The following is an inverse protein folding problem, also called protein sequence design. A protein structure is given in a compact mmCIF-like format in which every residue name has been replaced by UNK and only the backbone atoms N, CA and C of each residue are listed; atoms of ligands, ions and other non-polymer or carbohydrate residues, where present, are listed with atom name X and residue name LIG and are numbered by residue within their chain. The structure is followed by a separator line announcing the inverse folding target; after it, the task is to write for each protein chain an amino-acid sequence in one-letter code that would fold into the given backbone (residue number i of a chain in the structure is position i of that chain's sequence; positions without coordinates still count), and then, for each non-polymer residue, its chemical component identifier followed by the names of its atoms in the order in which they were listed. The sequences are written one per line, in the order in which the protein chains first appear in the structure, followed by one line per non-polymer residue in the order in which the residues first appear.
data_IF_591624550700
#
_entry.id   IF_591624550700
#
_cell.length_a   1.000
_cell.length_b   1.000
_cell.length_c   1.000
_cell.angle_alpha   90.00
_cell.angle_beta   90.00
_cell.angle_gamma   90.00
#
_symmetry.space_group_name_H-M   'P 1'
#
loop_
_entity.id
_entity.type
_entity.pdbx_description
1 polymer ?
#
# COMPACT_ATOMS: atom_id res chain seq x y z
N UNK A 1 10.12 16.37 11.28
CA UNK A 1 9.17 16.33 11.81
C UNK A 1 9.44 16.15 13.33
N UNK A 2 9.47 16.37 14.27
CA UNK A 2 9.95 16.95 15.85
C UNK A 2 10.35 15.33 16.17
N UNK A 3 11.36 15.25 16.84
CA UNK A 3 11.96 14.05 16.97
C UNK A 3 11.44 13.38 18.16
N UNK A 4 10.58 12.37 17.77
CA UNK A 4 9.61 11.45 18.91
C UNK A 4 10.65 11.08 19.95
N UNK A 5 10.20 11.12 21.05
CA UNK A 5 10.59 9.99 22.06
C UNK A 5 11.03 8.56 22.11
N UNK A 6 11.92 7.87 22.07
CA UNK A 6 12.43 6.43 21.82
C UNK A 6 10.93 6.05 22.19
N UNK A 7 10.75 5.96 23.02
CA UNK A 7 8.91 5.20 23.53
C UNK A 7 8.08 4.96 22.51
N UNK A 8 7.52 6.48 21.88
CA UNK A 8 6.52 6.46 21.15
C UNK A 8 6.89 5.76 19.71
N UNK A 9 8.29 5.94 19.04
CA UNK A 9 8.71 4.97 18.02
C UNK A 9 8.55 4.13 18.12
N UNK A 10 9.03 3.15 19.01
CA UNK A 10 8.58 1.65 19.35
C UNK A 10 7.07 1.12 19.63
N UNK A 11 6.71 1.99 19.71
CA UNK A 11 4.79 1.96 20.01
C UNK A 11 4.44 2.11 19.01
N UNK A 12 5.17 2.74 17.70
CA UNK A 12 4.30 2.80 16.75
C UNK A 12 4.86 1.81 15.71
N UNK A 13 5.85 1.28 15.78
CA UNK A 13 6.45 -0.01 15.26
C UNK A 13 5.76 -1.22 15.94
N UNK A 14 5.66 -1.37 16.95
CA UNK A 14 5.07 -2.37 17.42
C UNK A 14 3.51 -2.28 16.67
N UNK A 15 2.64 -1.00 16.77
CA UNK A 15 1.58 -1.12 16.31
C UNK A 15 1.41 -1.62 14.84
N UNK A 16 2.31 -1.07 14.07
CA UNK A 16 2.59 -1.68 12.46
C UNK A 16 2.72 -3.35 12.28
N UNK A 17 3.50 -3.52 13.26
CA UNK A 17 3.94 -4.85 13.19
C UNK A 17 3.18 -6.01 13.50
N UNK A 18 2.68 -5.42 14.82
CA UNK A 18 1.31 -6.64 15.61
C UNK A 18 -0.17 -6.48 15.01
N UNK A 19 -0.23 -5.30 14.07
CA UNK A 19 -1.55 -4.53 13.53
C UNK A 19 -2.33 -4.51 14.51
N UNK A 20 -2.07 -4.21 16.23
CA UNK A 20 -2.55 -3.94 16.97
C UNK A 20 -2.25 -2.58 17.86
N UNK A 21 -3.23 -1.65 18.76
CA UNK A 21 -3.16 -0.64 19.50
C UNK A 21 -4.44 -0.61 20.23
N UNK A 22 -3.48 -0.54 21.31
CA UNK A 22 -3.63 -0.13 22.83
C UNK A 22 -4.03 0.73 22.77
N UNK A 23 -6.04 1.42 22.85
CA UNK A 23 -6.44 2.84 23.31
C UNK A 23 -7.08 2.64 24.56
N UNK A 24 -6.58 3.63 25.11
CA UNK A 24 -7.41 4.05 26.27
C UNK A 24 -8.57 4.81 25.73
N UNK A 25 -9.89 4.29 26.52
CA UNK A 25 -11.08 5.37 26.45
C UNK A 25 -11.85 5.49 27.58
N UNK A 26 -11.75 7.12 27.56
CA UNK A 26 -12.17 7.77 28.90
C UNK A 26 -13.67 8.12 29.09
N UNK A 27 -14.83 7.50 29.83
CA UNK A 27 -15.87 8.07 29.40
C UNK A 27 -16.85 8.44 30.87
N UNK A 28 -17.70 8.99 31.10
CA UNK A 28 -18.69 9.91 32.37
C UNK A 28 -18.24 8.35 33.39
N UNK A 29 -18.82 7.32 33.02
CA UNK A 29 -19.40 5.97 33.67
C UNK A 29 -17.57 5.31 34.19
N UNK A 30 -16.52 5.18 33.67
CA UNK A 30 -15.16 4.97 33.88
C UNK A 30 -14.14 5.15 32.67
N UNK A 31 -12.85 4.27 32.67
CA UNK A 31 -11.75 4.09 31.88
C UNK A 31 -12.13 2.70 31.20
N UNK A 32 -11.83 2.74 30.29
CA UNK A 32 -11.97 1.10 29.58
C UNK A 32 -10.29 1.17 28.49
N UNK A 33 -10.07 -0.14 28.64
CA UNK A 33 -8.63 -0.39 27.69
C UNK A 33 -9.14 -1.52 26.55
N UNK A 34 -8.97 -0.82 25.27
CA UNK A 34 -9.55 -1.64 23.90
C UNK A 34 -8.23 -1.67 23.38
N UNK A 35 -8.06 -2.68 22.77
CA UNK A 35 -7.22 -3.54 21.72
C UNK A 35 -7.59 -3.41 20.44
N UNK A 36 -7.13 -2.37 19.62
CA UNK A 36 -7.63 -2.70 18.09
C UNK A 36 -6.76 -3.41 17.48
N UNK A 37 -7.55 -4.79 16.72
CA UNK A 37 -6.84 -5.40 15.51
C UNK A 37 -7.33 -4.83 14.20
N UNK A 38 -6.39 -4.95 13.38
CA UNK A 38 -7.37 -4.85 12.14
C UNK A 38 -7.87 -5.81 11.41
N UNK A 39 -8.87 -5.75 10.95
CA UNK A 39 -10.19 -7.11 10.24
C UNK A 39 -9.18 -7.33 9.46
N UNK A 40 -9.90 -8.72 9.67
CA UNK A 40 -8.60 -10.08 9.00
C UNK A 40 -9.90 -10.48 7.59
N UNK A 41 -9.09 -11.10 6.43
CA UNK A 41 -9.99 -11.09 5.68
C UNK A 41 -11.09 -11.55 5.42
N UNK A 42 -11.97 -11.90 6.32
CA UNK A 42 -12.88 -12.63 6.75
C UNK A 42 -13.90 -11.88 7.21
N UNK A 43 -13.37 -11.07 7.93
CA UNK A 43 -14.02 -9.75 8.41
C UNK A 43 -14.62 -8.52 7.42
N UNK A 44 -13.94 -8.66 6.25
CA UNK A 44 -13.63 -7.67 5.48
C UNK A 44 -14.82 -7.38 4.01
N UNK A 45 -14.88 -9.43 4.06
CA UNK A 45 -15.81 -10.08 3.37
C UNK A 45 -17.61 -9.80 4.06
N UNK A 46 -17.44 -9.99 5.13
CA UNK A 46 -18.73 -9.95 6.36
C UNK A 46 -18.99 -8.68 6.12
N UNK A 47 -18.17 -7.53 6.21
CA UNK A 47 -18.73 -6.18 5.85
C UNK A 47 -19.08 -5.50 4.35
N UNK A 48 -18.81 -6.15 3.84
CA UNK A 48 -19.08 -6.01 2.48
C UNK A 48 -20.85 -6.53 2.40
N UNK A 49 -20.84 -7.95 2.80
CA UNK A 49 -22.33 -8.67 2.64
C UNK A 49 -23.42 -7.80 4.24
N UNK A 50 -22.76 -6.73 4.97
CA UNK A 50 -23.18 -5.95 5.86
C UNK A 50 -23.53 -4.76 4.91
N UNK A 51 -22.84 -4.30 3.91
CA UNK A 51 -22.87 -3.02 3.31
C UNK A 51 -24.20 -3.69 2.65
N UNK A 52 -24.32 -4.49 1.58
CA UNK A 52 -25.42 -4.89 0.80
C UNK A 52 -26.60 -5.08 1.44
N UNK A 53 -26.77 -5.68 2.27
CA UNK A 53 -27.89 -5.95 3.16
C UNK A 53 -28.56 -4.35 3.74
N UNK A 54 -27.22 -4.03 4.52
CA UNK A 54 -27.87 -1.85 5.00
C UNK A 54 -28.34 -1.29 3.49
N UNK A 55 -27.86 -1.47 2.27
CA UNK A 55 -28.16 -0.85 1.26
C UNK A 55 -29.65 -1.01 0.87
N UNK A 56 -30.27 -2.66 1.17
CA UNK A 56 -31.37 -3.47 0.66
C UNK A 56 -32.48 -3.03 1.16
N UNK A 57 -31.95 -2.79 2.54
CA UNK A 57 -32.91 -2.06 3.58
C UNK A 57 -32.44 -0.38 3.55
N UNK A 58 -32.51 0.53 3.28
CA UNK A 58 -32.34 1.66 2.76
C UNK A 58 -33.44 2.13 1.76
N UNK A 59 -33.16 1.16 0.56
CA UNK A 59 -34.22 1.27 -0.73
C UNK A 59 -35.22 0.82 -0.29
N UNK A 60 -35.41 -0.10 0.34
CA UNK A 60 -37.03 -0.82 1.02
C UNK A 60 -37.77 0.62 1.30
N UNK A 61 -36.66 1.36 2.68
CA UNK A 61 -37.21 2.52 3.31
C UNK A 61 -37.35 3.68 2.40
N UNK A 62 -37.26 3.56 1.17
CA UNK A 62 -37.07 4.81 0.19
C UNK A 62 -35.91 5.92 0.34
N UNK A 63 -35.33 5.49 0.44
CA UNK A 63 -34.04 6.42 0.99
C UNK A 63 -33.78 6.54 -0.57
N UNK A 64 -33.03 8.09 -0.60
CA UNK A 64 -32.57 8.43 -2.04
C UNK A 64 -31.29 7.54 -2.37
N UNK A 65 -30.58 7.20 -3.89
CA UNK A 65 -29.75 6.97 -3.73
C UNK A 65 -28.32 7.96 -3.65
N UNK A 66 -26.97 7.84 -3.62
CA UNK A 66 -26.39 9.25 -3.38
C UNK A 66 -26.32 10.04 -4.93
N UNK A 67 -26.38 9.82 -6.02
CA UNK A 67 -26.82 10.65 -6.59
C UNK A 67 -28.33 11.17 -7.06
N UNK A 68 -29.43 10.63 -6.41
CA UNK A 68 -30.23 11.43 -6.16
C UNK A 68 -30.60 12.75 -4.90
N UNK A 69 -29.92 11.84 -3.79
CA UNK A 69 -29.00 13.25 -2.68
C UNK A 69 -28.75 14.38 -3.46
N UNK A 70 -27.53 13.82 -4.09
CA UNK A 70 -26.96 15.01 -4.73
C UNK A 70 -27.98 16.06 -5.60
N UNK A 71 -28.76 15.56 -6.09
CA UNK A 71 -29.50 16.58 -7.56
C UNK A 71 -30.39 17.22 -6.08
N UNK A 72 -30.95 16.18 -5.44
CA UNK A 72 -31.97 16.96 -4.20
C UNK A 72 -30.89 18.58 -3.76
N UNK A 73 -29.59 17.88 -3.10
CA UNK A 73 -28.81 19.15 -2.31
C UNK A 73 -28.76 20.08 -3.58
N UNK A 74 -28.08 19.64 -5.05
CA UNK A 74 -28.26 21.10 -5.54
C UNK A 74 -29.55 21.80 -5.66
N UNK A 75 -30.63 21.43 -5.83
CA UNK A 75 -32.14 21.73 -5.69
C UNK A 75 -32.02 22.77 -4.42
N UNK A 76 -31.94 22.16 -3.37
CA UNK A 76 -31.70 22.31 -1.91
C UNK A 76 -31.09 24.08 -1.47
N UNK A 77 -30.13 23.68 -1.80
CA UNK A 77 -28.71 24.55 -1.36
C UNK A 77 -28.99 25.66 -3.04
N UNK A 78 -29.34 26.87 -1.85
CA UNK A 78 -29.41 28.47 -2.77
C UNK A 78 -28.14 28.73 -3.13
N UNK A 79 -28.19 29.04 -4.26
CA UNK A 79 -26.67 30.15 -4.60
C UNK A 79 -26.00 30.83 -3.90
N UNK A 80 -26.71 31.91 -2.99
CA UNK A 80 -26.36 32.47 -2.02
C UNK A 80 -25.92 31.56 -0.45
N UNK A 81 -26.18 29.97 -0.42
CA UNK A 81 -25.37 29.59 0.63
C UNK A 81 -24.24 29.14 -0.23
N UNK A 82 -24.25 28.70 -1.19
CA UNK A 82 -22.88 28.25 -1.94
C UNK A 82 -21.82 29.26 -1.97
N UNK A 83 -22.05 30.71 -2.20
CA UNK A 83 -21.72 31.95 -2.47
C UNK A 83 -21.09 32.45 -0.41
N UNK A 84 -21.84 32.26 0.15
CA UNK A 84 -21.74 32.53 1.43
C UNK A 84 -20.31 31.35 2.05
N UNK A 85 -20.58 30.22 2.08
CA UNK A 85 -19.89 29.18 2.46
C UNK A 85 -18.51 29.55 1.68
N UNK A 86 -18.50 30.24 0.79
CA UNK A 86 -17.21 30.51 -0.10
C UNK A 86 -16.78 31.87 1.09
N UNK A 87 -17.47 32.36 0.91
CA UNK A 87 -17.04 34.29 1.61
C UNK A 87 -16.74 33.14 2.73
N UNK A 88 -16.96 32.68 3.52
CA UNK A 88 -17.19 32.24 5.20
C UNK A 88 -15.41 31.50 5.00
N UNK A 89 -15.29 30.41 4.25
CA UNK A 89 -13.51 30.22 3.79
C UNK A 89 -12.89 31.03 3.30
N UNK A 90 -12.87 31.98 3.08
CA UNK A 90 -11.89 33.06 2.40
C UNK A 90 -11.76 33.98 3.82
N UNK A 91 -12.72 34.10 4.31
CA UNK A 91 -12.69 35.16 5.72
C UNK A 91 -12.06 34.12 7.08
N UNK A 92 -11.89 32.44 6.88
CA UNK A 92 -11.22 32.12 7.47
C UNK A 92 -9.69 32.18 7.66
N UNK A 93 -9.25 31.79 6.17
CA UNK A 93 -8.47 31.94 5.83
C UNK A 93 -7.55 33.14 6.07
N UNK A 94 -7.95 34.64 5.94
CA UNK A 94 -7.60 35.93 6.37
C UNK A 94 -7.41 35.98 7.44
N UNK A 95 -8.36 35.56 8.55
CA UNK A 95 -7.73 35.60 9.83
C UNK A 95 -6.96 34.58 10.58
N UNK A 96 -6.89 33.27 9.42
CA UNK A 96 -6.06 32.58 10.49
C UNK A 96 -4.26 32.99 9.67
N UNK A 97 -4.03 33.95 8.87
CA UNK A 97 -3.13 34.63 8.22
C UNK A 97 -3.08 36.00 9.40
N UNK A 98 -4.00 36.68 10.04
CA UNK A 98 -3.58 37.94 10.99
C UNK A 98 -3.16 37.17 12.27
N UNK A 99 -4.10 36.20 12.43
CA UNK A 99 -3.85 35.58 14.08
C UNK A 99 -2.09 34.72 14.14
N UNK A 100 -1.49 34.77 12.87
CA UNK A 100 0.28 34.39 12.93
C UNK A 100 0.70 35.19 13.34
N UNK A 101 0.35 36.91 12.74
CA UNK A 101 1.24 37.96 12.69
C UNK A 101 1.27 38.74 14.06
N UNK A 102 -0.10 38.33 14.56
CA UNK A 102 -0.33 39.30 16.24
C UNK A 102 0.51 38.65 17.19
N UNK A 103 1.22 39.75 17.63
CA UNK A 103 2.08 39.07 19.23
C UNK A 103 1.14 39.42 19.94
N UNK A 104 0.13 40.32 19.95
CA UNK A 104 -0.76 40.52 21.19
C UNK A 104 -1.75 39.47 21.66
N UNK A 105 -1.25 39.12 22.86
CA UNK A 105 -1.82 37.91 23.55
C UNK A 105 -3.36 38.71 23.15
N UNK A 106 -4.01 39.58 23.95
CA UNK A 106 -5.65 40.01 23.98
C UNK A 106 -6.11 39.86 22.60
N UNK A 107 -5.57 40.42 21.24
CA UNK A 107 -6.11 40.51 20.20
C UNK A 107 -6.17 39.24 19.61
N UNK A 108 -5.10 38.13 19.55
CA UNK A 108 -5.08 36.86 19.52
C UNK A 108 -6.35 36.51 19.92
N UNK A 109 -6.60 36.24 21.33
CA UNK A 109 -7.64 35.99 21.75
C UNK A 109 -9.11 36.29 20.92
N UNK A 110 -9.38 37.39 20.64
CA UNK A 110 -10.00 37.87 19.90
C UNK A 110 -10.35 37.36 18.42
N UNK A 111 -9.23 37.40 17.96
CA UNK A 111 -9.13 36.70 16.17
C UNK A 111 -9.40 35.45 16.76
N UNK A 112 -8.66 34.70 17.46
CA UNK A 112 -9.13 33.24 18.21
C UNK A 112 -11.17 32.67 18.03
N UNK A 113 -11.69 33.68 18.74
CA UNK A 113 -12.96 34.08 18.90
C UNK A 113 -13.52 34.23 17.50
N UNK A 114 -13.59 35.24 17.04
CA UNK A 114 -13.79 35.38 15.49
C UNK A 114 -13.38 34.01 14.89
N UNK A 115 -12.55 33.55 14.44
CA UNK A 115 -12.70 32.44 13.59
C UNK A 115 -13.04 31.21 14.05
N UNK A 116 -13.19 30.65 15.44
CA UNK A 116 -14.24 29.80 15.96
C UNK A 116 -15.68 30.23 15.07
N UNK A 117 -16.02 31.42 15.47
CA UNK A 117 -17.66 31.59 14.87
C UNK A 117 -17.86 31.73 13.76
N UNK A 118 -16.66 32.03 13.13
CA UNK A 118 -16.68 32.25 11.02
C UNK A 118 -16.55 30.37 11.12
N UNK A 119 -16.01 29.39 11.87
CA UNK A 119 -16.06 28.04 11.51
C UNK A 119 -16.92 27.38 12.11
N UNK A 120 -17.90 28.15 13.13
CA UNK A 120 -19.07 27.60 13.64
C UNK A 120 -20.06 27.51 12.21
N UNK A 121 -20.22 28.83 12.08
CA UNK A 121 -21.07 29.44 10.95
C UNK A 121 -20.92 28.69 9.41
N UNK A 122 -19.76 27.96 9.11
CA UNK A 122 -19.39 27.39 8.09
C UNK A 122 -19.72 26.02 8.51
N UNK A 123 -19.39 25.54 9.46
CA UNK A 123 -20.06 23.77 9.93
C UNK A 123 -21.29 23.68 9.65
N UNK A 124 -22.53 24.50 10.37
CA UNK A 124 -23.47 24.71 9.90
C UNK A 124 -24.24 24.76 8.66
N UNK A 125 -23.57 25.13 7.84
CA UNK A 125 -23.81 25.39 6.36
C UNK A 125 -23.32 24.35 5.84
N UNK A 126 -22.36 23.71 6.08
CA UNK A 126 -21.92 22.45 5.45
C UNK A 126 -22.92 21.31 5.94
N UNK A 127 -23.07 21.00 7.22
CA UNK A 127 -23.68 20.35 7.68
C UNK A 127 -25.70 20.43 7.23
N UNK A 128 -25.84 21.71 7.02
CA UNK A 128 -26.96 21.56 6.25
C UNK A 128 -27.09 21.16 5.23
N UNK A 129 -26.09 21.25 4.53
CA UNK A 129 -25.62 20.82 2.91
C UNK A 129 -25.17 19.11 2.99
N UNK A 130 -24.55 18.27 4.08
CA UNK A 130 -24.37 17.35 3.89
C UNK A 130 -25.31 16.48 4.44
N UNK A 131 -26.41 17.37 5.64
CA UNK A 131 -27.63 15.94 5.76
C UNK A 131 -28.34 15.00 5.01
N UNK A 132 -28.61 15.74 3.59
CA UNK A 132 -29.41 15.18 2.83
C UNK A 132 -28.23 14.06 2.04
N UNK A 133 -27.19 13.80 1.87
CA UNK A 133 -26.13 12.97 2.26
C UNK A 133 -26.32 12.15 2.80
N UNK A 134 -26.09 12.12 4.18
CA UNK A 134 -26.12 11.18 5.08
C UNK A 134 -27.33 10.09 4.98
N UNK A 135 -28.08 10.20 4.18
CA UNK A 135 -29.58 9.93 4.32
C UNK A 135 -29.73 9.48 3.01
N UNK A 136 -28.35 8.96 2.15
CA UNK A 136 -28.39 8.22 1.06
C UNK A 136 -28.16 7.09 1.15
N UNK A 137 -28.72 6.24 0.80
CA UNK A 137 -28.65 4.53 0.89
C UNK A 137 -27.00 4.30 0.62
N UNK A 138 -26.40 4.75 0.22
CA UNK A 138 -25.04 4.35 0.15
C UNK A 138 -24.44 4.56 1.64
N UNK A 139 -24.44 5.96 1.85
CA UNK A 139 -23.90 6.01 2.98
C UNK A 139 -24.16 5.43 4.22
N UNK A 140 -25.90 5.27 4.26
CA UNK A 140 -26.40 4.07 5.66
C UNK A 140 -25.82 2.92 5.41
N UNK A 141 -25.76 2.57 4.12
CA UNK A 141 -24.56 0.97 3.76
C UNK A 141 -23.08 1.10 4.04
N UNK A 142 -22.36 2.00 3.98
CA UNK A 142 -21.02 2.40 4.09
C UNK A 142 -20.90 2.43 5.85
N UNK A 143 -22.10 3.54 6.51
CA UNK A 143 -21.93 3.51 7.64
C UNK A 143 -22.12 1.86 8.43
N UNK A 144 -23.20 1.13 8.02
CA UNK A 144 -23.09 -0.25 8.71
C UNK A 144 -21.95 -0.96 8.41
N UNK A 145 -21.03 -1.31 7.40
CA UNK A 145 -20.19 -1.88 6.86
C UNK A 145 -19.01 -1.28 8.06
N UNK A 146 -19.14 -0.13 8.41
CA UNK A 146 -17.53 0.43 8.87
C UNK A 146 -17.99 0.20 10.55
N UNK A 147 -19.03 0.42 10.77
CA UNK A 147 -19.49 0.00 12.14
C UNK A 147 -19.30 -1.74 12.67
N UNK A 148 -19.84 -2.61 11.55
CA UNK A 148 -19.26 -4.07 11.41
C UNK A 148 -17.66 -4.39 11.51
N UNK A 149 -17.08 -3.27 10.85
CA UNK A 149 -15.60 -3.45 11.23
C UNK A 149 -15.09 -3.16 12.62
N UNK A 150 -15.81 -2.04 12.62
CA UNK A 150 -15.28 -1.28 14.31
C UNK A 150 -15.50 -2.46 15.37
N UNK A 151 -16.60 -2.88 15.36
CA UNK A 151 -17.12 -4.31 16.37
C UNK A 151 -15.54 -5.16 15.96
N UNK A 152 -15.77 -5.86 14.55
CA UNK A 152 -14.66 -6.89 14.42
C UNK A 152 -13.61 -6.91 15.10
N UNK A 153 -13.07 -5.90 14.97
CA UNK A 153 -11.51 -5.09 15.26
C UNK A 153 -11.22 -4.80 17.25
N UNK A 154 -12.27 -4.74 17.87
CA UNK A 154 -12.54 -4.60 18.95
C UNK A 154 -12.31 -5.31 19.82
N UNK A 155 -11.28 -5.76 20.96
CA UNK A 155 -10.77 -6.92 21.92
C UNK A 155 -10.37 -6.33 22.83
N UNK A 156 -10.81 -7.09 23.99
CA UNK A 156 -10.29 -6.74 25.43
C UNK A 156 -9.12 -7.12 26.18
N UNK A 157 -8.24 -6.68 26.63
CA UNK A 157 -6.74 -6.76 27.25
C UNK A 157 -6.78 -8.66 26.98
N UNK A 158 -7.76 -9.24 27.61
CA UNK A 158 -8.17 -10.38 27.94
C UNK A 158 -7.49 -11.56 26.06
N UNK A 159 -7.84 -10.74 25.48
CA UNK A 159 -7.73 -11.02 23.91
C UNK A 159 -9.04 -11.38 23.74
N UNK A 160 -10.15 -11.68 24.35
CA UNK A 160 -11.86 -12.02 23.91
C UNK A 160 -12.18 -10.91 23.19
N UNK A 161 -13.21 -10.80 22.54
CA UNK A 161 -13.82 -9.53 21.58
C UNK A 161 -14.67 -8.84 22.53
N UNK A 162 -14.19 -7.50 22.83
CA UNK A 162 -15.20 -6.77 23.54
C UNK A 162 -16.81 -6.56 23.47
N UNK A 163 -16.84 -6.29 22.53
CA UNK A 163 -18.64 -7.23 22.46
C UNK A 163 -18.71 -8.53 21.85
N UNK A 164 -19.45 -9.36 22.56
CA UNK A 164 -19.88 -11.12 22.22
C UNK A 164 -19.95 -11.36 20.48
N UNK A 165 -21.11 -9.93 20.54
CA UNK A 165 -21.82 -9.89 18.53
C UNK A 165 -22.55 -8.54 18.89
N UNK A 166 -22.30 -8.68 17.45
CA UNK A 166 -22.44 -7.55 16.54
C UNK A 166 -23.57 -6.54 17.86
N UNK A 167 -25.07 -7.15 17.50
CA UNK A 167 -26.00 -6.79 18.37
C UNK A 167 -25.59 -6.30 19.51
N UNK A 168 -25.00 -6.85 20.52
CA UNK A 168 -24.66 -6.11 21.34
C UNK A 168 -23.98 -4.88 21.90
N UNK A 169 -23.19 -4.50 20.36
CA UNK A 169 -22.00 -3.20 20.04
C UNK A 169 -23.68 -2.28 19.39
N UNK A 170 -24.26 -2.95 19.12
CA UNK A 170 -25.66 -1.79 18.18
C UNK A 170 -25.83 -1.16 19.46
N UNK A 171 -26.75 -2.17 20.79
CA UNK A 171 -27.54 -1.88 21.40
C UNK A 171 -26.74 -1.38 23.09
N UNK A 172 -25.42 -0.79 22.55
CA UNK A 172 -24.25 -0.21 23.17
C UNK A 172 -25.24 0.81 23.98
N UNK A 173 -25.81 1.17 25.49
CA UNK A 173 -26.48 2.16 25.90
C UNK A 173 -25.24 2.88 26.38
N UNK A 174 -23.99 3.14 26.46
CA UNK A 174 -23.29 4.04 26.93
C UNK A 174 -22.86 4.95 25.97
N UNK A 175 -23.44 6.10 25.46
CA UNK A 175 -23.10 6.35 24.07
C UNK A 175 -21.90 7.66 24.17
N UNK A 176 -21.64 7.71 25.32
CA UNK A 176 -20.01 8.65 25.52
C UNK A 176 -18.86 7.46 25.43
N UNK A 177 -19.34 6.41 25.24
CA UNK A 177 -18.14 5.30 25.20
C UNK A 177 -18.27 4.83 24.01
N UNK A 178 -19.41 5.03 23.21
CA UNK A 178 -19.28 4.19 22.01
C UNK A 178 -19.07 5.19 20.96
N UNK A 179 -19.33 6.55 21.36
CA UNK A 179 -19.15 7.93 20.10
C UNK A 179 -17.35 7.77 20.38
N UNK A 180 -16.18 7.60 21.89
CA UNK A 180 -15.12 7.97 22.07
C UNK A 180 -14.20 6.31 20.93
N UNK A 181 -15.08 5.24 21.41
CA UNK A 181 -14.69 4.49 20.54
C UNK A 181 -14.87 4.14 19.05
N UNK A 182 -15.84 4.91 18.16
CA UNK A 182 -15.86 5.09 16.74
C UNK A 182 -15.03 5.87 16.38
N UNK A 183 -14.44 7.00 17.26
CA UNK A 183 -13.58 8.24 17.01
C UNK A 183 -12.13 7.20 16.90
N UNK A 184 -11.33 6.81 17.68
CA UNK A 184 -10.37 6.03 18.11
C UNK A 184 -10.22 5.04 17.26
N UNK A 185 -11.22 3.89 16.89
CA UNK A 185 -11.25 3.28 15.76
C UNK A 185 -10.96 3.98 14.51
N UNK A 186 -11.54 4.73 14.01
CA UNK A 186 -11.48 5.72 12.86
C UNK A 186 -9.71 5.96 12.48
N UNK A 187 -9.34 6.45 13.68
CA UNK A 187 -8.20 7.17 13.07
C UNK A 187 -7.33 5.88 13.23
N UNK A 188 -7.52 4.95 13.98
CA UNK A 188 -6.87 3.33 13.42
C UNK A 188 -6.99 3.02 12.82
N UNK A 189 -8.27 3.12 12.05
CA UNK A 189 -8.28 2.21 10.85
C UNK A 189 -8.02 3.23 9.18
N UNK A 190 -7.71 4.39 9.78
CA UNK A 190 -7.18 5.20 8.93
C UNK A 190 -5.60 5.07 8.46
N UNK A 191 -4.90 4.37 9.60
CA UNK A 191 -3.32 3.81 9.59
C UNK A 191 -2.47 4.76 9.92
N UNK A 192 -1.18 4.96 9.40
CA UNK A 192 -0.19 5.83 9.27
C UNK A 192 -0.46 6.75 8.33
N UNK A 193 -0.09 8.29 8.38
CA UNK A 193 0.68 8.64 7.11
C UNK A 193 1.77 8.38 6.52
N UNK A 194 1.90 8.53 5.28
CA UNK A 194 2.97 8.68 4.29
C UNK A 194 3.97 8.46 4.87
N UNK A 195 4.50 10.23 5.51
CA UNK A 195 5.42 10.95 6.36
C UNK A 195 5.96 9.92 7.68
N UNK A 196 5.03 9.38 8.31
CA UNK A 196 5.41 8.26 9.44
C UNK A 196 5.54 6.91 8.92
N UNK A 197 5.06 6.63 8.19
CA UNK A 197 5.64 4.93 7.45
C UNK A 197 7.17 5.41 7.09
N UNK A 198 7.33 6.85 6.04
CA UNK A 198 8.73 6.54 5.81
C UNK A 198 9.77 7.17 6.64
N UNK A 199 9.36 7.91 8.07
CA UNK A 199 10.19 8.32 9.14
C UNK A 199 10.78 6.77 9.31
N UNK A 200 9.12 5.72 10.13
CA UNK A 200 9.83 4.84 10.39
C UNK A 200 10.62 3.38 9.92
N UNK A 201 10.30 4.06 8.59
CA UNK A 201 11.15 2.78 7.45
C UNK A 201 12.63 3.35 7.31
N UNK A 202 13.05 4.80 7.62
CA UNK A 202 14.24 5.19 7.77
C UNK A 202 15.44 4.46 9.13
N UNK A 203 14.08 4.71 10.07
CA UNK A 203 14.76 4.68 11.25
C UNK A 203 15.66 3.31 11.74
N UNK A 204 17.08 3.48 12.36
CA UNK A 204 17.44 2.43 12.84
C UNK A 204 17.21 1.51 13.67
N UNK A 205 16.17 1.60 14.45
CA UNK A 205 15.27 -0.12 15.14
C UNK A 205 14.56 -0.42 14.34
N UNK A 206 13.70 -0.29 13.28
CA UNK A 206 13.03 -0.93 12.18
C UNK A 206 13.79 -1.14 11.45
N UNK A 207 14.57 -0.67 10.98
CA UNK A 207 15.89 -0.95 9.67
C UNK A 207 16.89 -2.37 10.25
N UNK A 208 17.10 -2.27 11.40
CA UNK A 208 17.83 -3.47 12.28
C UNK A 208 16.84 -4.95 11.92
N UNK A 209 15.83 -4.75 12.31
CA UNK A 209 14.81 -5.98 12.45
C UNK A 209 14.63 -6.40 10.57
N UNK A 210 14.18 -5.23 9.63
CA UNK A 210 14.46 -5.64 8.63
C UNK A 210 15.52 -6.35 7.74
N UNK A 211 16.52 -5.51 8.03
CA UNK A 211 18.03 -6.18 7.25
C UNK A 211 17.91 -7.38 8.07
N UNK A 212 17.57 -7.92 9.08
CA UNK A 212 18.09 -9.24 9.72
C UNK A 212 17.12 -9.73 9.54
N UNK A 213 15.94 -9.41 9.18
CA UNK A 213 14.62 -10.59 8.84
C UNK A 213 15.05 -10.62 7.15
N UNK A 214 15.56 -10.24 6.38
CA UNK A 214 15.86 -10.16 5.17
C UNK A 214 17.12 -11.27 4.56
N UNK A 215 17.94 -11.27 5.70
CA UNK A 215 18.97 -12.21 5.56
C UNK A 215 19.14 -13.65 6.08
N UNK A 216 17.76 -13.62 6.92
CA UNK A 216 17.91 -14.74 7.55
C UNK A 216 16.82 -15.39 7.02
N UNK A 217 15.87 -14.66 6.56
CA UNK A 217 14.33 -15.71 5.91
C UNK A 217 13.52 -15.41 6.90
N UNK A 218 13.53 -15.10 7.98
CA UNK A 218 12.77 -14.92 8.80
C UNK A 218 11.30 -14.08 8.60
N UNK A 219 9.90 -14.01 8.93
CA UNK A 219 9.08 -13.51 8.64
C UNK A 219 9.08 -12.42 9.85
N UNK A 220 8.99 -10.88 8.66
CA UNK A 220 8.56 -9.56 10.00
C UNK A 220 7.27 -9.37 10.29
N UNK A 221 6.25 -10.24 10.26
CA UNK A 221 5.03 -9.79 10.56
C UNK A 221 4.44 -11.20 10.51
N UNK A 222 3.85 -11.35 11.88
CA UNK A 222 2.66 -12.52 12.28
C UNK A 222 1.71 -13.01 10.97
N UNK A 223 1.36 -12.10 10.06
CA UNK A 223 0.46 -12.52 9.60
C UNK A 223 1.05 -13.40 7.98
N UNK A 224 0.08 -13.88 7.82
CA UNK A 224 0.37 -14.06 6.10
C UNK A 224 0.38 -12.76 4.65
N UNK A 225 1.10 -12.91 3.85
CA UNK A 225 0.88 -11.99 2.89
C UNK A 225 -0.19 -11.52 2.51
N UNK A 226 -1.17 -12.38 2.17
CA UNK A 226 -2.73 -11.59 2.20
C UNK A 226 -3.45 -11.10 2.98
N UNK A 227 -3.04 -11.05 4.41
CA UNK A 227 -3.35 -10.36 5.56
C UNK A 227 -2.44 -9.66 5.96
N UNK A 228 -1.79 -8.98 5.13
CA UNK A 228 -0.87 -7.72 5.71
C UNK A 228 -2.00 -6.52 5.61
N UNK A 229 -1.29 -5.67 6.34
CA UNK A 229 -2.09 -4.39 5.95
C UNK A 229 -1.47 -3.27 5.30
N UNK A 230 -2.70 -2.31 5.02
CA UNK A 230 -1.84 -1.01 4.39
C UNK A 230 -0.66 -0.69 4.81
N UNK A 231 -0.88 -0.33 6.36
CA UNK A 231 0.68 0.03 6.87
C UNK A 231 1.73 -0.62 6.65
N UNK A 232 1.48 -1.92 6.85
CA UNK A 232 2.56 -3.02 6.57
C UNK A 232 3.28 -3.47 5.22
N UNK A 233 2.01 -3.37 4.18
CA UNK A 233 2.43 -3.11 2.85
C UNK A 233 3.51 -1.75 2.67
N UNK A 234 3.12 -0.81 3.15
CA UNK A 234 3.96 0.72 2.64
C UNK A 234 5.41 0.46 3.76
N UNK A 235 4.93 0.12 4.94
CA UNK A 235 6.20 -0.18 5.43
C UNK A 235 7.98 -0.82 4.54
N UNK A 236 6.85 -2.11 4.36
CA UNK A 236 7.44 -2.72 3.38
C UNK A 236 8.34 -2.17 2.14
N UNK A 237 7.21 -1.57 1.37
CA UNK A 237 7.46 -0.66 0.29
C UNK A 237 8.55 0.25 0.42
N UNK A 238 8.62 1.21 1.34
CA UNK A 238 9.28 1.90 1.94
C UNK A 238 10.41 1.63 2.61
N UNK A 239 10.94 0.38 2.92
CA UNK A 239 12.29 -0.38 3.45
C UNK A 239 12.97 -0.68 2.20
N UNK A 240 12.15 -1.21 1.28
CA UNK A 240 12.91 -1.93 0.40
C UNK A 240 13.09 -0.46 -0.27
N UNK A 241 12.74 0.54 -0.27
CA UNK A 241 13.17 1.73 -0.89
C UNK A 241 14.54 2.65 -0.60
N UNK A 242 14.27 2.68 0.95
CA UNK A 242 15.61 3.11 1.70
C UNK A 242 16.36 2.60 1.69
N UNK A 243 16.26 1.16 1.60
CA UNK A 243 17.63 -0.18 1.44
C UNK A 243 18.36 -0.42 0.42
N UNK A 244 17.39 0.04 -0.81
CA UNK A 244 17.95 0.02 -1.95
C UNK A 244 19.01 1.44 -1.97
N UNK A 245 18.95 2.75 -1.44
CA UNK A 245 19.49 4.26 -1.27
C UNK A 245 20.68 3.64 -0.35
N UNK A 246 20.63 2.80 0.82
CA UNK A 246 21.83 2.72 1.63
C UNK A 246 22.76 1.38 1.29
N UNK A 247 22.42 0.45 0.06
CA UNK A 247 23.51 -0.24 -0.59
C UNK A 247 24.23 0.52 -1.75
N UNK A 248 23.72 1.86 -2.38
CA UNK A 248 24.22 2.49 -3.54
C UNK A 248 25.91 2.83 -3.37
N UNK A 249 26.58 2.52 -4.25
CA UNK A 249 28.56 3.19 -3.90
C UNK A 249 28.02 4.31 -2.83
N UNK A 250 29.27 4.62 -2.27
CA UNK A 250 29.55 6.18 -1.25
C UNK A 250 29.12 7.52 -2.13
N UNK A 251 30.06 7.01 -3.50
CA UNK A 251 30.13 7.96 -4.28
C UNK A 251 28.50 8.47 -5.05
N UNK A 252 27.54 7.61 -5.00
CA UNK A 252 26.28 7.97 -5.38
C UNK A 252 25.52 8.29 -4.30
N UNK A 253 25.76 7.72 -3.30
CA UNK A 253 24.62 7.81 -2.08
C UNK A 253 24.56 9.53 -1.45
N UNK A 254 23.00 10.17 -1.75
CA UNK A 254 22.59 11.35 -1.07
C UNK A 254 23.09 11.77 0.21
N UNK A 255 23.47 13.04 0.42
CA UNK A 255 23.64 13.40 1.99
C UNK A 255 22.90 13.03 3.05
N UNK A 256 23.00 12.60 4.28
CA UNK A 256 22.27 12.25 5.27
C UNK A 256 21.07 13.54 5.16
N UNK A 257 21.49 14.87 4.95
CA UNK A 257 19.79 15.89 5.01
C UNK A 257 19.29 16.09 3.99
N UNK A 258 19.99 14.98 3.13
CA UNK A 258 19.08 14.73 2.05
C UNK A 258 18.35 13.27 1.88
N UNK A 259 18.43 12.48 2.67
CA UNK A 259 17.35 11.51 3.08
C UNK A 259 16.42 11.34 3.98
N UNK A 260 17.01 12.38 4.73
CA UNK A 260 15.86 12.94 6.23
C UNK A 260 14.40 13.69 5.70
N UNK A 261 15.16 14.41 4.52
CA UNK A 261 13.90 15.05 3.82
C UNK A 261 13.45 14.57 2.91
N UNK A 262 12.44 14.05 2.97
CA UNK A 262 11.92 12.82 1.76
C UNK A 262 11.18 13.56 0.40
N UNK A 263 11.32 15.05 0.20
CA UNK A 263 11.02 15.94 -0.78
C UNK A 263 12.16 15.95 -1.87
N UNK A 264 13.13 16.10 -1.11
CA UNK A 264 14.41 16.13 -1.72
C UNK A 264 15.00 15.11 -2.31
N UNK A 265 14.68 13.69 -1.02
CA UNK A 265 15.06 12.19 -1.76
C UNK A 265 14.39 11.81 -3.06
N UNK A 266 13.09 12.20 -3.14
CA UNK A 266 12.55 12.20 -4.23
C UNK A 266 12.93 12.67 -5.34
N UNK A 267 13.30 13.70 -5.31
CA UNK A 267 13.49 15.13 -6.41
C UNK A 267 15.13 14.71 -7.08
N UNK A 268 15.98 14.20 -5.72
CA UNK A 268 17.41 13.03 -6.15
C UNK A 268 17.11 11.90 -6.48
N UNK A 269 16.37 11.21 -6.54
CA UNK A 269 16.31 9.64 -6.79
C UNK A 269 15.55 9.53 -8.01
N UNK A 270 14.33 10.54 -8.63
CA UNK A 270 14.37 10.58 -9.54
C UNK A 270 15.24 11.60 -10.90
N UNK A 271 16.18 12.27 -10.44
CA UNK A 271 17.34 12.65 -10.88
C UNK A 271 18.36 11.54 -11.52
N UNK A 272 18.45 10.68 -10.28
CA UNK A 272 19.18 9.47 -10.45
C UNK A 272 19.44 8.38 -11.34
N UNK A 273 17.96 8.19 -11.59
CA UNK A 273 17.17 7.62 -12.14
C UNK A 273 17.39 7.71 -13.84
N UNK A 274 16.64 9.25 -13.94
CA UNK A 274 17.43 9.88 -15.73
C UNK A 274 18.36 9.76 -15.99
N UNK A 275 19.53 9.89 -15.13
CA UNK A 275 20.83 10.03 -15.37
C UNK A 275 21.34 8.61 -15.97
N UNK A 276 20.86 7.22 -14.99
CA UNK A 276 21.35 6.22 -15.05
C UNK A 276 20.60 5.72 -16.37
N UNK A 277 19.23 6.21 -16.87
CA UNK A 277 18.59 6.09 -18.24
C UNK A 277 19.34 6.60 -19.68
N UNK A 278 20.13 7.80 -19.02
CA UNK A 278 20.64 8.36 -20.25
C UNK A 278 22.15 7.66 -20.46
N UNK A 279 22.78 7.52 -19.48
CA UNK A 279 23.74 6.40 -19.41
C UNK A 279 23.49 5.27 -20.01
N UNK A 280 22.82 4.56 -20.10
CA UNK A 280 22.06 3.56 -20.60
C UNK A 280 22.04 3.30 -22.34
N UNK A 281 21.24 4.61 -22.46
CA UNK A 281 20.88 4.80 -23.82
C UNK A 281 22.03 5.14 -24.63
N UNK A 282 23.17 6.10 -23.89
CA UNK A 282 24.35 6.38 -24.71
C UNK A 282 25.33 5.41 -25.04
N UNK A 283 25.77 4.12 -23.99
CA UNK A 283 26.23 3.42 -23.53
C UNK A 283 25.99 2.15 -24.81
N UNK A 284 24.64 2.21 -24.88
CA UNK A 284 23.84 1.08 -25.73
C UNK A 284 24.56 2.04 -27.32
N UNK A 285 24.33 3.19 -28.00
CA UNK A 285 24.44 3.72 -28.79
C UNK A 285 25.97 3.81 -29.35
N UNK A 286 26.96 4.19 -28.26
CA UNK A 286 28.24 4.15 -28.52
C UNK A 286 28.79 1.94 -28.92
N UNK A 287 28.15 1.37 -27.90
CA UNK A 287 28.14 0.48 -28.25
C UNK A 287 27.67 -0.44 -30.00
N UNK A 288 26.68 0.47 -29.84
CA UNK A 288 26.50 0.09 -31.93
C UNK A 288 27.14 0.97 -32.75
N UNK A 289 27.91 1.81 -32.58
CA UNK A 289 28.73 2.49 -33.36
C UNK A 289 29.86 1.84 -33.27
N UNK A 290 30.73 1.36 -32.26
CA UNK A 290 31.91 0.55 -32.38
C UNK A 290 31.75 -1.00 -33.11
N UNK A 291 30.53 -1.24 -32.95
CA UNK A 291 29.46 -2.20 -33.68
C UNK A 291 29.36 -2.01 -34.94
N UNK A 292 29.30 -1.15 -35.56
CA UNK A 292 28.94 -0.70 -36.59
C UNK A 292 30.35 -0.73 -37.52
N UNK A 293 31.53 -0.59 -36.64
CA UNK A 293 32.65 -0.37 -36.92
C UNK A 293 33.62 -1.96 -37.33
N UNK A 294 32.80 -3.00 -36.81
CA UNK A 294 33.64 -4.23 -37.28
C UNK A 294 32.69 -4.33 -38.12
N UNK A 295 33.41 -4.32 -39.38
CA UNK A 295 32.87 -5.06 -40.75
C UNK A 295 31.95 -6.38 -40.11
N UNK A 296 30.99 -6.20 -41.34
CA UNK A 296 29.85 -6.84 -41.79
C UNK A 296 30.18 -8.29 -42.15
N UNK A 297 31.18 -9.14 -41.23
CA UNK A 297 31.24 -10.44 -41.61
C UNK A 297 29.71 -10.97 -41.09
N UNK A 298 29.55 -10.83 -42.64
CA UNK A 298 27.95 -11.91 -42.30
C UNK A 298 28.11 -13.40 -41.69
N UNK A 299 27.41 -13.46 -40.99
CA UNK A 299 27.57 -14.97 -40.10
C UNK A 299 27.79 -16.11 -41.11
N UNK A 300 26.66 -15.60 -42.81
CA UNK A 300 26.82 -16.55 -43.89
C UNK A 300 27.89 -16.78 -44.54
N UNK A 301 29.07 -16.09 -44.17
CA UNK A 301 30.25 -16.33 -44.88
C UNK A 301 31.47 -17.38 -43.53
N UNK A 302 31.23 -17.67 -42.20
CA UNK A 302 32.22 -18.50 -41.78
C UNK A 302 31.54 -20.16 -41.37
N UNK A 303 30.09 -20.57 -42.16
CA UNK A 303 29.99 -21.36 -42.27
C UNK A 303 29.39 -22.11 -40.55
N UNK A 304 28.87 -21.49 -39.68
CA UNK A 304 29.22 -21.15 -38.66
C UNK A 304 27.12 -21.69 -38.57
N UNK A 305 26.69 -23.06 -37.85
CA UNK A 305 25.31 -23.10 -38.18
C UNK A 305 24.71 -22.22 -37.01
N UNK A 306 23.74 -21.25 -37.91
CA UNK A 306 22.97 -20.83 -36.64
C UNK A 306 21.52 -21.71 -36.00
N UNK A 307 21.68 -21.69 -34.87
CA UNK A 307 20.70 -22.43 -34.26
C UNK A 307 19.11 -21.18 -34.22
N UNK A 308 18.32 -21.12 -34.81
CA UNK A 308 17.22 -20.39 -34.87
C UNK A 308 16.28 -21.06 -33.78
N UNK A 309 15.75 -20.44 -32.53
CA UNK A 309 14.64 -20.84 -31.77
C UNK A 309 13.63 -19.81 -32.40
N UNK A 310 12.29 -20.85 -32.08
CA UNK A 310 11.07 -20.23 -32.12
C UNK A 310 10.83 -18.82 -32.42
N UNK A 311 11.22 -18.26 -31.06
CA UNK A 311 11.27 -16.91 -30.63
C UNK A 311 11.89 -15.80 -31.92
N UNK A 312 12.54 -16.24 -32.56
CA UNK A 312 13.25 -15.98 -33.26
C UNK A 312 12.45 -15.27 -35.14
N UNK A 313 12.46 -13.93 -35.53
CA UNK A 313 11.47 -13.42 -35.94
C UNK A 313 11.51 -13.85 -37.65
N UNK A 314 12.41 -14.52 -37.76
CA UNK A 314 12.55 -15.13 -39.66
C UNK A 314 12.31 -16.55 -39.10
N UNK A 315 12.09 -17.10 -37.96
CA UNK A 315 11.43 -18.78 -37.72
C UNK A 315 10.84 -19.03 -38.79
N UNK A 316 9.55 -17.92 -39.04
CA UNK A 316 8.01 -18.27 -39.82
C UNK A 316 8.50 -18.57 -41.12
N UNK A 317 9.53 -17.63 -41.61
CA UNK A 317 9.83 -17.27 -43.20
C UNK A 317 11.00 -18.87 -43.73
N UNK A 318 11.30 -19.59 -42.51
CA UNK A 318 12.05 -20.92 -43.20
C UNK A 318 11.27 -21.78 -43.16
N UNK A 319 10.25 -21.88 -42.78
CA UNK A 319 9.41 -23.16 -42.74
C UNK A 319 8.77 -23.42 -44.62
N UNK A 320 9.07 -22.74 -45.69
CA UNK A 320 8.77 -22.95 -46.71
C UNK A 320 9.54 -23.03 -48.05
N UNK A 321 10.98 -23.40 -48.18
CA UNK A 321 11.61 -23.27 -49.19
C UNK A 321 11.28 -24.72 -49.49
N UNK A 322 10.33 -24.89 -50.50
CA UNK A 322 10.33 -26.29 -50.90
C UNK A 322 11.56 -27.14 -51.54
N UNK A 323 12.58 -26.36 -51.57
CA UNK A 323 13.69 -27.13 -52.17
C UNK A 323 14.63 -27.97 -51.58
N UNK A 324 14.11 -28.23 -50.05
CA UNK A 324 14.68 -28.92 -48.61
C UNK A 324 13.60 -30.69 -48.94
N UNK A 325 12.76 -30.30 -49.14
CA UNK A 325 12.22 -31.72 -49.08
C UNK A 325 12.85 -33.07 -50.29
N UNK A 326 13.08 -32.63 -51.46
CA UNK A 326 14.07 -33.59 -52.38
C UNK A 326 15.38 -33.57 -51.89
N UNK A 327 16.00 -32.98 -50.73
CA UNK A 327 17.26 -33.20 -50.25
C UNK A 327 17.34 -34.19 -48.69
N UNK A 328 15.91 -34.43 -47.86
CA UNK A 328 15.65 -35.12 -46.90
C UNK A 328 15.36 -36.48 -46.40
N UNK A 329 15.42 -37.41 -48.22
CA UNK A 329 15.04 -38.28 -48.02
C UNK A 329 16.31 -39.26 -48.20
N UNK A 330 17.71 -38.67 -48.04
CA UNK A 330 18.64 -39.27 -47.95
C UNK A 330 19.19 -39.12 -45.60
N UNK A 331 19.37 -39.57 -45.20
CA UNK A 331 19.68 -39.54 -43.79
C UNK A 331 19.36 -38.49 -42.76
N UNK A 332 18.43 -39.03 -41.59
CA UNK A 332 18.52 -39.01 -40.78
C UNK A 332 17.42 -40.22 -39.54
N UNK A 333 17.71 -41.35 -39.18
CA UNK A 333 16.33 -41.96 -38.32
C UNK A 333 17.00 -41.28 -36.79
N UNK A 334 16.26 -40.54 -36.13
CA UNK A 334 16.23 -40.04 -34.93
C UNK A 334 15.53 -41.26 -34.31
N UNK A 335 16.68 -41.68 -33.72
CA UNK A 335 15.58 -42.91 -32.59
C UNK A 335 15.19 -42.34 -31.05
N UNK A 336 13.90 -42.32 -31.25
CA UNK A 336 13.45 -41.87 -29.76
C UNK A 336 13.68 -42.73 -28.97
N UNK A 337 14.69 -42.86 -27.77
CA UNK A 337 14.88 -44.09 -26.75
C UNK A 337 13.53 -43.99 -26.18
N UNK A 338 12.55 -44.96 -25.24
CA UNK A 338 12.02 -44.58 -24.79
C UNK A 338 12.20 -45.18 -23.36
N UNK A 339 11.57 -43.96 -22.12
CA UNK A 339 12.39 -44.39 -21.13
C UNK A 339 11.92 -45.42 -20.17
N UNK A 340 11.95 -46.73 -20.55
CA UNK A 340 12.34 -48.19 -19.83
C UNK A 340 13.48 -48.57 -20.55
N UNK A 341 13.91 -48.06 -21.44
CA UNK A 341 15.20 -49.12 -22.32
C UNK A 341 15.99 -49.18 -21.05
N UNK A 342 16.99 -49.91 -21.58
CA UNK A 342 17.73 -50.93 -20.70
C UNK A 342 19.44 -49.93 -20.37
N UNK A 343 19.22 -48.77 -21.83
CA UNK A 343 20.21 -47.98 -21.26
C UNK A 343 19.32 -46.34 -20.80
N UNK A 344 18.82 -46.18 -20.55
CA UNK A 344 18.05 -45.32 -19.37
C UNK A 344 18.19 -46.14 -18.42
N UNK A 345 18.08 -47.36 -17.85
CA UNK A 345 18.61 -48.02 -16.42
C UNK A 345 19.74 -48.02 -16.13
N UNK A 346 20.44 -48.40 -16.93
CA UNK A 346 22.53 -47.72 -16.74
C UNK A 346 22.32 -46.95 -16.35
N UNK A 347 22.11 -45.84 -16.78
CA UNK A 347 22.31 -44.22 -16.53
C UNK A 347 21.55 -43.72 -15.61
N UNK A 348 20.58 -44.51 -14.84
CA UNK A 348 20.23 -44.16 -13.42
C UNK A 348 21.02 -45.14 -12.37
N UNK A 349 21.65 -46.01 -12.96
CA UNK A 349 22.75 -46.93 -11.89
C UNK A 349 23.71 -46.06 -11.75
N UNK A 350 24.48 -45.83 -12.98
CA UNK A 350 25.74 -44.76 -12.74
C UNK A 350 25.61 -43.24 -11.94
N UNK A 351 24.06 -42.88 -11.72
CA UNK A 351 23.75 -41.81 -11.22
C UNK A 351 24.08 -41.97 -9.42
N UNK A 352 23.34 -43.23 -9.67
CA UNK A 352 23.47 -43.50 -8.11
C UNK A 352 24.86 -44.06 -7.34
N UNK A 353 25.53 -44.79 -7.91
CA UNK A 353 26.86 -45.01 -7.54
C UNK A 353 27.97 -43.90 -7.05
N UNK A 354 27.59 -42.49 -8.11
CA UNK A 354 28.26 -41.53 -7.71
C UNK A 354 27.92 -40.43 -6.19
N UNK A 355 26.25 -40.21 -6.15
CA UNK A 355 26.03 -40.27 -4.96
C UNK A 355 26.96 -41.09 -3.88
N UNK A 356 26.84 -42.43 -4.29
CA UNK A 356 27.40 -43.02 -2.54
C UNK A 356 28.77 -43.20 -2.31
N UNK A 357 30.04 -42.44 -3.44
CA UNK A 357 31.16 -42.01 -3.21
C UNK A 357 31.23 -40.85 -2.76
N UNK A 358 30.25 -39.64 -2.90
CA UNK A 358 30.19 -37.99 -1.73
C UNK A 358 29.82 -38.42 -0.68
N UNK A 359 29.15 -39.64 -0.12
CA UNK A 359 28.50 -39.26 1.73
C UNK A 359 30.10 -39.84 2.53
N UNK A 360 30.70 -40.89 2.02
CA UNK A 360 31.72 -41.42 3.00
C UNK A 360 32.92 -40.37 3.32
N UNK A 361 32.61 -39.02 4.04
CA UNK A 361 33.45 -38.36 4.52
C UNK A 361 32.62 -37.86 5.78
N UNK A 362 32.16 -38.18 6.91
CA UNK A 362 32.65 -37.75 8.21
C UNK A 362 32.43 -38.74 9.30
#
# INVERSE_FOLDING_TARGET
MKELPFQEIEALLESVISNKSLKRIDYPGGTEFIIFSYPKSQDLVLSRYMREKAMLEAAKEGLPTLEEATELLDKATTQEDKDKLKELKEKIVAQEAVFEVTAIEARRDQVRENIERLQEEAIELENKSQHLLYMSQERKADEESFLYLAWASAYAVTGERFWNTFEDFEKETRQELRLSFIEKFSKFNIGLSSKEIRFLARHSLWRIRYTASSKTGQQLFDNGLVDLTPDQLSLLYWSNYYQSIFEMLPDEMPSPEVIDDDDKLDEFMDSYFKNREKERTEGKAEQRSQTGRRQKLNAWEKGEELIITPSHPDYMKLAYSKQRVKSAEGTSEVEVIAPNSRRARNRRARATSQAKMRGGRR
#
